data_IF_704927737533
#
_entry.id   IF_704927737533
#
_cell.length_a   1.000
_cell.length_b   1.000
_cell.length_c   1.000
_cell.angle_alpha   90.00
_cell.angle_beta   90.00
_cell.angle_gamma   90.00
#
_symmetry.space_group_name_H-M   'P 1'
#
loop_
_entity.id
_entity.type
_entity.pdbx_description
1 polymer ?
#
# COMPACT_ATOMS: atom_id res chain seq x y z
N UNK A 1 12.04 -15.47 -19.94
CA UNK A 1 12.81 -13.85 -19.80
C UNK A 1 13.55 -13.97 -18.55
N UNK A 2 14.38 -13.07 -19.42
CA UNK A 2 16.03 -13.02 -18.97
C UNK A 2 15.82 -11.66 -17.93
N UNK A 3 15.79 -11.58 -16.75
CA UNK A 3 16.00 -10.21 -16.25
C UNK A 3 17.57 -10.32 -16.02
N UNK A 4 17.98 -8.88 -16.53
CA UNK A 4 19.30 -8.07 -15.97
C UNK A 4 19.52 -7.98 -15.12
N UNK A 5 19.82 -8.98 -13.58
CA UNK A 5 19.45 -8.72 -11.87
C UNK A 5 20.68 -7.88 -11.67
N UNK A 6 21.81 -8.45 -12.18
CA UNK A 6 23.44 -7.59 -11.75
C UNK A 6 22.98 -5.93 -12.72
N UNK A 7 22.89 -5.39 -13.59
CA UNK A 7 22.45 -3.92 -13.93
C UNK A 7 21.83 -3.41 -13.12
N UNK A 8 20.17 -4.11 -12.75
CA UNK A 8 19.47 -3.22 -11.62
C UNK A 8 20.16 -3.34 -10.40
N UNK A 9 20.56 -4.19 -9.92
CA UNK A 9 21.10 -4.13 -8.80
C UNK A 9 22.43 -2.74 -8.43
N UNK A 10 23.15 -2.82 -9.51
CA UNK A 10 23.88 -1.81 -9.98
C UNK A 10 23.50 -0.27 -9.97
N UNK A 11 22.44 -0.31 -10.52
CA UNK A 11 21.62 1.15 -10.54
C UNK A 11 21.06 1.02 -9.29
N UNK A 12 20.49 0.54 -8.82
CA UNK A 12 20.31 0.98 -7.60
C UNK A 12 20.80 1.33 -6.40
N UNK A 13 22.14 0.44 -6.37
CA UNK A 13 22.76 1.19 -5.31
C UNK A 13 23.57 2.38 -5.53
N UNK A 14 24.17 2.78 -6.81
CA UNK A 14 24.25 4.03 -7.42
C UNK A 14 23.24 4.97 -7.07
N UNK A 15 21.85 5.27 -7.06
CA UNK A 15 20.54 5.89 -7.06
C UNK A 15 20.36 6.09 -5.43
N UNK A 16 20.94 4.94 -4.95
CA UNK A 16 20.91 5.34 -2.94
C UNK A 16 22.42 5.83 -2.34
N UNK A 17 23.09 5.69 -3.48
CA UNK A 17 24.33 6.41 -2.61
C UNK A 17 24.39 7.66 -3.22
N UNK A 18 24.25 8.03 -4.33
CA UNK A 18 23.67 9.63 -4.45
C UNK A 18 22.92 10.56 -3.50
N UNK A 19 21.68 9.91 -3.33
CA UNK A 19 21.20 10.11 -2.10
C UNK A 19 21.79 10.19 -0.70
N UNK A 20 22.65 9.71 -0.18
CA UNK A 20 23.12 9.24 1.14
C UNK A 20 22.73 7.82 1.89
N UNK A 21 21.64 7.42 0.58
CA UNK A 21 21.11 5.85 1.40
C UNK A 21 22.41 4.94 1.70
N UNK A 22 22.58 3.88 2.86
CA UNK A 22 23.01 2.74 3.07
C UNK A 22 22.56 1.88 1.91
N UNK A 23 23.14 1.38 0.58
CA UNK A 23 22.94 0.06 0.29
C UNK A 23 23.20 -1.33 0.71
N UNK A 24 22.81 -2.10 1.41
CA UNK A 24 23.13 -3.25 1.84
C UNK A 24 22.37 -4.94 0.84
N UNK A 25 22.89 -5.23 0.72
CA UNK A 25 22.68 -6.66 -0.42
C UNK A 25 23.39 -7.90 0.25
N UNK A 26 23.64 -7.93 1.12
CA UNK A 26 24.19 -9.38 2.12
C UNK A 26 23.33 -9.83 2.36
N UNK A 27 22.07 -9.38 2.36
CA UNK A 27 20.79 -10.27 3.17
C UNK A 27 20.39 -11.56 2.13
N UNK A 28 20.83 -13.07 2.17
CA UNK A 28 19.56 -14.11 1.41
C UNK A 28 18.33 -13.53 1.71
N UNK A 29 17.76 -13.97 -0.03
CA UNK A 29 16.46 -13.81 -0.19
C UNK A 29 15.84 -15.29 0.19
N UNK A 30 16.12 -16.22 0.77
CA UNK A 30 16.06 -17.65 0.59
C UNK A 30 15.13 -17.64 1.43
N UNK A 31 13.83 -18.57 1.05
CA UNK A 31 12.60 -18.77 2.04
C UNK A 31 11.32 -17.46 2.11
N UNK A 32 11.98 -16.26 1.70
CA UNK A 32 11.45 -15.55 2.24
C UNK A 32 10.19 -15.17 1.22
N UNK A 33 9.62 -15.44 0.30
CA UNK A 33 8.74 -15.63 -0.74
C UNK A 33 7.94 -16.77 0.10
N UNK A 34 8.25 -17.75 0.42
CA UNK A 34 6.95 -19.13 1.49
C UNK A 34 6.69 -19.02 2.72
N UNK A 35 7.53 -18.42 3.42
CA UNK A 35 7.43 -18.09 5.38
C UNK A 35 6.47 -17.20 5.59
N UNK A 36 5.62 -17.63 6.19
CA UNK A 36 4.36 -16.69 6.67
C UNK A 36 4.68 -15.70 7.56
N UNK A 37 4.49 -14.35 6.73
CA UNK A 37 5.46 -12.74 7.55
C UNK A 37 4.14 -12.70 8.59
N UNK A 38 3.01 -13.02 8.46
CA UNK A 38 2.07 -12.29 9.65
C UNK A 38 1.93 -13.74 10.40
N UNK A 39 2.41 -14.41 10.23
CA UNK A 39 2.37 -15.30 11.70
C UNK A 39 4.11 -15.31 12.69
N UNK A 40 4.86 -14.24 11.86
CA UNK A 40 5.87 -14.92 12.34
C UNK A 40 6.58 -15.67 12.40
N UNK A 41 6.54 -16.93 11.30
CA UNK A 41 7.40 -18.21 11.56
C UNK A 41 8.62 -17.83 10.58
N UNK A 42 9.41 -18.43 11.67
CA UNK A 42 11.13 -18.41 11.06
C UNK A 42 11.59 -18.67 9.80
N UNK A 43 12.46 -17.80 9.43
CA UNK A 43 12.80 -17.96 7.73
C UNK A 43 13.64 -18.97 7.43
N UNK A 44 12.98 -19.79 7.64
CA UNK A 44 13.98 -21.30 6.84
C UNK A 44 12.82 -22.07 6.32
N UNK A 45 13.26 -22.98 5.80
CA UNK A 45 12.30 -23.91 4.55
C UNK A 45 11.14 -24.71 5.21
N UNK A 46 9.69 -24.00 4.99
CA UNK A 46 8.77 -24.40 6.00
C UNK A 46 8.23 -25.25 5.31
N UNK A 47 7.35 -26.51 6.42
CA UNK A 47 6.73 -27.07 6.16
C UNK A 47 6.14 -27.73 5.01
N UNK A 48 5.25 -26.41 4.93
CA UNK A 48 3.57 -26.38 3.69
C UNK A 48 4.74 -25.74 2.54
N UNK A 49 5.97 -25.68 2.47
CA UNK A 49 6.33 -25.10 0.90
C UNK A 49 5.75 -23.98 0.22
N UNK A 50 5.55 -23.70 -0.61
CA UNK A 50 4.94 -22.77 -1.66
C UNK A 50 3.54 -23.54 -1.35
N UNK A 51 2.33 -23.92 -0.99
CA UNK A 51 1.23 -23.90 -0.88
C UNK A 51 0.51 -22.30 -0.37
N UNK A 52 1.35 -21.70 0.78
CA UNK A 52 0.62 -20.75 1.00
C UNK A 52 0.77 -19.53 -0.31
N UNK A 53 1.24 -19.91 -0.99
CA UNK A 53 1.36 -18.81 -2.48
C UNK A 53 0.41 -19.27 -3.47
N UNK A 54 -0.84 -18.40 -3.15
CA UNK A 54 -2.04 -19.26 -4.10
C UNK A 54 -2.11 -19.13 -5.36
N UNK A 55 -1.53 -17.52 -6.25
CA UNK A 55 -1.34 -17.38 -7.10
C UNK A 55 -0.03 -16.02 -7.19
N UNK A 56 0.04 -15.75 -8.59
CA UNK A 56 1.34 -14.36 -8.70
C UNK A 56 0.55 -13.45 -8.39
N UNK A 57 1.32 -12.75 -7.07
CA UNK A 57 0.99 -11.66 -6.32
C UNK A 57 -0.23 -11.87 -5.53
N UNK A 58 -0.65 -13.07 -5.24
CA UNK A 58 -1.68 -13.11 -4.00
C UNK A 58 -0.95 -14.68 -2.90
N UNK A 59 -0.47 -14.42 -1.72
CA UNK A 59 -0.27 -15.09 -0.49
C UNK A 59 -1.39 -14.98 0.60
N UNK A 60 -1.76 -16.45 0.84
CA UNK A 60 -2.58 -16.87 2.22
C UNK A 60 -2.06 -17.67 3.17
N UNK A 61 -1.83 -16.38 3.92
CA UNK A 61 -1.43 -16.42 5.30
C UNK A 61 -2.12 -17.60 6.54
N UNK A 62 -1.41 -18.17 7.65
CA UNK A 62 -2.36 -19.23 8.50
C UNK A 62 -3.72 -18.50 8.96
N UNK A 63 -3.48 -17.50 9.79
CA UNK A 63 -4.80 -17.44 9.71
C UNK A 63 -6.15 -16.69 8.71
N UNK A 64 -5.92 -16.94 7.87
CA UNK A 64 -6.82 -17.34 6.47
C UNK A 64 -6.64 -15.80 5.97
N UNK A 65 -6.09 -14.61 6.37
CA UNK A 65 -5.51 -13.53 5.95
C UNK A 65 -4.94 -13.74 4.23
N UNK A 66 -5.72 -12.96 3.59
CA UNK A 66 -5.01 -12.91 2.05
C UNK A 66 -4.13 -11.43 2.28
N UNK A 67 -3.12 -11.71 1.54
CA UNK A 67 -1.97 -10.12 1.26
C UNK A 67 -1.27 -10.14 0.11
N UNK A 68 -0.71 -9.27 -0.72
CA UNK A 68 -0.15 -9.30 -1.69
C UNK A 68 1.36 -10.33 -1.67
N UNK A 69 1.60 -11.08 -2.06
CA UNK A 69 3.09 -12.39 -2.51
C UNK A 69 4.50 -11.03 -2.36
N UNK A 70 4.34 -10.37 -2.83
CA UNK A 70 5.46 -9.02 -2.88
C UNK A 70 5.77 -8.87 -1.09
N UNK A 71 4.65 -8.83 -0.77
CA UNK A 71 3.94 -8.34 0.66
C UNK A 71 4.48 -8.48 1.68
N UNK A 72 4.13 -9.48 1.21
CA UNK A 72 4.74 -11.18 2.45
C UNK A 72 6.41 -11.43 2.31
N UNK A 73 7.04 -11.48 1.03
CA UNK A 73 8.21 -10.79 0.50
C UNK A 73 8.85 -10.15 1.38
N UNK A 74 8.69 -8.92 1.25
CA UNK A 74 9.30 -7.84 1.60
C UNK A 74 9.40 -7.73 3.07
N UNK A 75 7.92 -7.87 3.73
CA UNK A 75 8.12 -8.15 5.34
C UNK A 75 9.18 -9.00 5.85
N UNK A 76 9.27 -10.26 5.17
CA UNK A 76 10.38 -11.33 5.46
C UNK A 76 11.44 -10.90 5.67
N UNK A 77 11.85 -10.23 4.07
CA UNK A 77 13.16 -9.68 4.11
C UNK A 77 13.43 -8.53 5.60
N UNK A 78 12.64 -7.53 5.46
CA UNK A 78 13.01 -6.43 6.85
C UNK A 78 12.79 -7.58 7.92
N UNK A 79 11.94 -8.50 8.41
CA UNK A 79 12.27 -9.47 9.19
C UNK A 79 13.75 -9.93 9.49
N UNK A 80 14.50 -10.28 8.88
CA UNK A 80 15.65 -10.69 8.58
C UNK A 80 16.79 -9.86 8.96
N UNK A 81 16.44 -7.98 8.71
CA UNK A 81 17.35 -7.62 8.54
C UNK A 81 17.46 -6.35 9.75
N UNK A 82 15.66 -6.49 10.53
CA UNK A 82 15.35 -5.69 11.42
C UNK A 82 14.75 -6.47 12.99
N UNK A 83 14.39 -7.61 12.61
CA UNK A 83 13.45 -8.28 13.34
C UNK A 83 12.24 -8.39 13.27
N UNK A 84 11.82 -9.06 14.36
CA UNK A 84 10.05 -9.46 14.27
C UNK A 84 9.57 -8.11 14.67
N UNK A 85 10.48 -7.39 15.94
CA UNK A 85 9.68 -6.42 16.82
C UNK A 85 9.31 -5.33 16.07
N UNK A 86 9.52 -4.90 14.60
CA UNK A 86 9.25 -3.26 13.59
C UNK A 86 8.27 -4.11 13.21
N UNK A 87 7.81 -5.21 12.76
CA UNK A 87 6.60 -6.01 11.97
C UNK A 87 5.20 -5.22 12.26
N UNK A 88 5.00 -5.20 13.62
CA UNK A 88 3.50 -4.65 14.26
C UNK A 88 3.06 -3.33 13.82
N UNK A 89 4.41 -2.36 13.99
CA UNK A 89 4.56 -0.92 13.77
C UNK A 89 4.40 -0.89 12.18
N UNK A 90 4.79 -1.39 11.34
CA UNK A 90 4.59 -1.02 9.47
C UNK A 90 3.05 -1.75 9.61
N UNK A 91 2.62 -3.23 9.55
CA UNK A 91 1.70 -3.78 9.43
C UNK A 91 0.35 -3.03 10.00
N UNK A 92 0.20 -2.19 11.38
CA UNK A 92 -0.73 -1.33 11.93
C UNK A 92 -0.57 -0.08 11.43
N UNK A 93 0.58 0.40 10.73
CA UNK A 93 0.21 1.52 9.59
C UNK A 93 0.20 1.79 8.23
N UNK A 94 -1.09 1.65 7.39
CA UNK A 94 -1.25 1.65 6.29
C UNK A 94 -1.71 0.95 5.95
N UNK A 95 -2.29 1.22 4.57
CA UNK A 95 -3.54 0.08 3.84
C UNK A 95 -2.69 -1.40 2.80
N UNK A 96 -2.19 -1.61 3.30
CA UNK A 96 -1.17 -2.48 2.54
C UNK A 96 -2.22 -4.08 2.29
N UNK A 97 -3.09 -4.11 2.90
CA UNK A 97 -3.76 -5.31 2.69
C UNK A 97 -4.88 -5.36 1.27
N UNK A 98 -5.28 -4.13 0.28
CA UNK A 98 -6.09 -4.15 -0.74
C UNK A 98 -5.55 -4.27 -1.86
N UNK A 99 -5.76 -5.62 -2.56
CA UNK A 99 -5.53 -5.78 -3.95
C UNK A 99 -6.77 -5.56 -4.52
N UNK A 100 -7.37 -4.17 -5.06
CA UNK A 100 -7.84 -4.20 -5.83
C UNK A 100 -7.37 -4.09 -7.68
N UNK A 101 -8.51 -5.36 -8.20
CA UNK A 101 -7.79 -5.33 -9.57
C UNK A 101 -8.61 -4.33 -10.48
N UNK A 102 -7.96 -3.19 -11.11
CA UNK A 102 -8.77 -2.47 -11.65
C UNK A 102 -8.63 -3.55 -13.15
N UNK A 103 -9.60 -3.05 -14.11
CA UNK A 103 -9.74 -3.76 -14.91
C UNK A 103 -9.98 -2.14 -16.22
N UNK A 104 -9.11 -2.35 -17.29
CA UNK A 104 -9.09 -0.74 -18.25
C UNK A 104 -9.72 -1.16 -18.81
N UNK A 105 -10.97 -2.53 -19.18
CA UNK A 105 -11.90 -2.39 -19.90
C UNK A 105 -13.05 -0.95 -19.63
N UNK A 106 -12.76 -0.11 -20.38
CA UNK A 106 -13.84 0.78 -20.60
C UNK A 106 -15.04 0.36 -20.63
N UNK A 107 -15.82 -0.01 -19.28
CA UNK A 107 -17.51 -0.23 -20.07
C UNK A 107 -18.02 1.19 -19.26
N UNK A 108 -18.69 2.16 -20.15
CA UNK A 108 -19.16 2.42 -19.70
C UNK A 108 -20.65 2.56 -18.57
N UNK A 109 -20.48 3.46 -17.59
CA UNK A 109 -21.33 3.08 -16.34
C UNK A 109 -23.05 3.10 -16.85
N UNK A 110 -23.28 2.42 -16.74
CA UNK A 110 -25.12 2.49 -16.87
C UNK A 110 -25.93 3.34 -15.42
N UNK A 111 -24.87 3.87 -14.42
CA UNK A 111 -25.26 4.72 -13.28
C UNK A 111 -25.68 5.96 -13.84
N UNK A 112 -27.45 6.11 -13.61
CA UNK A 112 -27.85 7.29 -13.40
C UNK A 112 -26.96 8.80 -13.29
N UNK A 113 -27.38 9.51 -13.95
CA UNK A 113 -26.24 10.43 -13.31
C UNK A 113 -26.66 12.08 -12.26
N UNK A 114 -25.75 11.73 -11.28
CA UNK A 114 -26.05 12.54 -10.08
C UNK A 114 -26.33 13.85 -10.16
N UNK A 115 -27.26 14.10 -10.04
CA UNK A 115 -28.22 15.85 -10.56
C UNK A 115 -27.10 16.32 -9.34
N UNK A 116 -25.69 16.68 -9.79
CA UNK A 116 -24.79 18.00 -8.64
C UNK A 116 -26.49 18.81 -9.01
N UNK A 117 -26.74 19.05 -7.90
CA UNK A 117 -27.46 20.50 -7.69
C UNK A 117 -26.45 21.71 -7.07
N UNK A 118 -26.54 22.46 -8.06
CA UNK A 118 -25.20 23.80 -7.80
C UNK A 118 -25.16 24.67 -6.92
N UNK A 119 -24.55 25.05 -6.12
CA UNK A 119 -24.57 25.60 -4.89
C UNK A 119 -24.89 26.95 -5.38
N UNK A 120 -26.14 27.60 -4.51
CA UNK A 120 -26.71 29.10 -4.60
C UNK A 120 -25.66 29.93 -4.42
N UNK A 121 -25.71 31.10 -5.16
CA UNK A 121 -24.88 32.10 -5.21
C UNK A 121 -25.43 32.76 -3.73
N UNK A 122 -24.43 32.98 -3.09
CA UNK A 122 -24.48 33.66 -1.41
C UNK A 122 -24.99 35.12 -2.26
N UNK A 123 -25.78 35.36 -1.04
CA UNK A 123 -26.28 37.10 -1.88
C UNK A 123 -25.46 37.95 -1.51
N UNK A 124 -25.35 39.09 -2.18
CA UNK A 124 -25.27 40.09 -2.24
C UNK A 124 -25.62 40.97 -0.62
N UNK A 125 -24.47 41.90 0.14
CA UNK A 125 -25.02 42.43 1.68
C UNK A 125 -26.62 43.56 1.44
N UNK A 126 -27.44 43.24 2.70
CA UNK A 126 -28.33 43.51 3.30
C UNK A 126 -28.12 45.28 3.25
N UNK A 127 -28.81 45.99 2.63
CA UNK A 127 -29.08 47.56 3.14
C UNK A 127 -30.10 47.94 4.32
N UNK A 128 -29.50 48.37 5.29
CA UNK A 128 -29.57 49.30 6.51
C UNK A 128 -31.23 50.00 6.12
N UNK A 129 -32.28 49.38 7.14
CA UNK A 129 -33.54 50.18 6.80
C UNK A 129 -33.41 51.90 8.00
N UNK A 130 -33.79 52.55 7.17
CA UNK A 130 -33.99 54.02 7.99
C UNK A 130 -34.94 53.71 9.07
N UNK A 131 -33.88 55.13 10.35
CA UNK A 131 -34.85 55.30 11.49
C UNK A 131 -35.94 56.29 11.26
N UNK A 132 -37.07 56.49 11.28
CA UNK A 132 -38.40 57.19 11.09
C UNK A 132 -38.48 58.01 13.00
N UNK A 133 -38.20 58.39 13.37
CA UNK A 133 -37.77 59.38 14.50
C UNK A 133 -39.55 60.09 14.69
N UNK A 134 -40.04 59.32 15.80
CA UNK A 134 -41.57 60.12 16.17
C UNK A 134 -41.24 60.87 17.37
N UNK A 135 -41.97 62.02 17.14
CA UNK A 135 -41.93 63.27 17.92
C UNK A 135 -41.78 63.39 19.47
N UNK A 136 -41.62 63.96 20.55
CA UNK A 136 -42.73 64.87 21.16
C UNK A 136 -41.75 66.12 21.59
#
# INVERSE_FOLDING_TARGET
MQVPYHKFRQTLKSMCELIGIRFDDSHSEAYTSQVDALALDPIKKPPYGRKRRVKRGLYQSAPGTLINADVNGALNHLRKMAGDSVIPRIIGRGRVNRPVRIRTTFEPSTFAPIKLLPCAPQGAPAASPTQKARGS
#
